data_IF_144577296220
#
_entry.id   IF_144577296220
#
_cell.length_a   1.000
_cell.length_b   1.000
_cell.length_c   1.000
_cell.angle_alpha   90.00
_cell.angle_beta   90.00
_cell.angle_gamma   90.00
#
_symmetry.space_group_name_H-M   'P 1'
#
loop_
_entity.id
_entity.type
_entity.pdbx_description
1 polymer ?
#
# COMPACT_ATOMS: atom_id res chain seq x y z
N UNK A 1 -46.80 -13.98 15.53
CA UNK A 1 -47.14 -12.91 14.73
C UNK A 1 -46.59 -11.16 15.12
N UNK A 2 -45.55 -11.18 14.04
CA UNK A 2 -45.67 -9.63 13.87
C UNK A 2 -44.26 -9.76 13.07
N UNK A 3 -44.99 -9.43 10.98
CA UNK A 3 -44.12 -9.12 10.57
C UNK A 3 -43.62 -7.95 10.70
N UNK A 4 -42.35 -6.75 9.59
CA UNK A 4 -42.16 -5.44 9.41
C UNK A 4 -41.28 -4.83 9.97
N UNK A 5 -40.06 -4.62 9.86
CA UNK A 5 -39.62 -4.12 8.30
C UNK A 5 -37.89 -4.54 7.72
N UNK A 6 -37.89 -4.64 6.17
CA UNK A 6 -37.72 -4.25 5.13
C UNK A 6 -36.17 -4.07 5.27
N UNK A 7 -35.90 -4.59 4.35
CA UNK A 7 -34.59 -4.14 3.36
C UNK A 7 -33.09 -3.87 4.07
N UNK A 8 -32.41 -4.49 3.88
CA UNK A 8 -31.02 -4.31 4.10
C UNK A 8 -30.33 -5.32 2.69
N UNK A 9 -30.62 -4.98 1.11
CA UNK A 9 -29.99 -5.41 0.16
C UNK A 9 -28.65 -5.61 0.15
N UNK A 10 -27.88 -6.60 0.52
CA UNK A 10 -26.41 -7.24 0.27
C UNK A 10 -25.48 -6.29 0.68
N UNK A 11 -23.96 -6.98 0.85
CA UNK A 11 -22.91 -6.52 1.84
C UNK A 11 -23.12 -6.89 2.99
N UNK A 12 -23.24 -7.90 3.44
CA UNK A 12 -22.83 -8.43 4.60
C UNK A 12 -22.12 -9.46 4.73
N UNK A 13 -22.52 -10.65 3.75
CA UNK A 13 -22.03 -11.66 4.20
C UNK A 13 -20.49 -12.00 2.78
N UNK A 14 -20.15 -11.05 2.50
CA UNK A 14 -18.35 -10.94 2.35
C UNK A 14 -17.62 -11.35 2.99
N UNK A 15 -17.64 -10.84 4.33
CA UNK A 15 -16.94 -10.63 5.21
C UNK A 15 -16.17 -11.73 5.74
N UNK A 16 -17.18 -13.16 5.55
CA UNK A 16 -17.09 -14.23 6.08
C UNK A 16 -15.87 -15.42 6.03
N UNK A 17 -16.13 -15.08 4.79
CA UNK A 17 -15.06 -15.96 4.33
C UNK A 17 -13.27 -15.15 4.39
N UNK A 18 -13.45 -13.79 4.80
CA UNK A 18 -12.08 -13.40 4.46
C UNK A 18 -11.58 -13.31 6.31
N UNK A 19 -12.52 -13.74 7.09
CA UNK A 19 -12.19 -14.70 8.58
C UNK A 19 -10.88 -15.50 8.46
N UNK A 20 -11.34 -16.23 7.30
CA UNK A 20 -9.80 -16.92 6.83
C UNK A 20 -8.27 -16.68 6.73
N UNK A 21 -8.57 -14.98 6.70
CA UNK A 21 -6.72 -14.21 7.06
C UNK A 21 -6.72 -14.56 8.48
N UNK A 22 -7.47 -15.38 8.93
CA UNK A 22 -6.92 -15.57 10.58
C UNK A 22 -5.63 -16.17 11.02
N UNK A 23 -4.55 -16.50 10.13
CA UNK A 23 -2.72 -17.08 10.22
C UNK A 23 -1.92 -15.78 9.38
N UNK A 24 -2.55 -15.01 9.14
CA UNK A 24 -1.59 -13.75 8.26
C UNK A 24 -0.77 -12.77 9.28
N UNK A 25 0.28 -12.83 9.36
CA UNK A 25 1.47 -12.07 9.90
C UNK A 25 0.95 -10.44 9.18
N UNK A 26 1.73 -9.78 9.49
CA UNK A 26 1.94 -8.20 9.26
C UNK A 26 1.78 -7.95 7.70
N UNK A 27 2.95 -8.20 7.14
CA UNK A 27 3.13 -8.16 6.09
C UNK A 27 1.90 -8.65 4.94
N UNK A 28 0.80 -9.37 5.71
CA UNK A 28 -0.25 -9.27 5.22
C UNK A 28 -1.43 -8.46 4.68
N UNK A 29 -1.29 -7.84 5.98
CA UNK A 29 -2.11 -6.74 5.87
C UNK A 29 -2.10 -5.51 4.78
N UNK A 30 -0.38 -5.18 4.50
CA UNK A 30 -0.82 -4.38 3.00
C UNK A 30 -0.60 -4.89 2.35
N UNK A 31 -0.64 -6.16 1.90
CA UNK A 31 -0.84 -6.90 0.54
C UNK A 31 -2.52 -6.77 0.57
N UNK A 32 -3.25 -6.98 1.52
CA UNK A 32 -4.96 -7.05 1.67
C UNK A 32 -5.26 -5.36 1.27
N UNK A 33 -4.71 -4.20 1.96
CA UNK A 33 -4.63 -3.10 1.91
C UNK A 33 -4.51 -3.01 0.15
N UNK A 34 -3.74 -3.26 -0.18
CA UNK A 34 -3.09 -3.43 -2.07
C UNK A 34 -4.54 -4.23 -2.90
N UNK A 35 -4.69 -4.97 -2.74
CA UNK A 35 -5.61 -5.41 -3.19
C UNK A 35 -6.87 -5.05 -3.06
N UNK A 36 -7.66 -4.62 -2.37
CA UNK A 36 -9.03 -3.74 -2.03
C UNK A 36 -8.75 -2.40 -3.17
N UNK A 37 -7.50 -1.73 -2.87
CA UNK A 37 -7.20 -0.43 -3.60
C UNK A 37 -7.28 -0.53 -5.32
N UNK A 38 -6.71 -2.18 -5.88
CA UNK A 38 -6.96 -2.29 -7.22
C UNK A 38 -8.17 -3.21 -8.01
N UNK A 39 -9.20 -3.20 -6.44
CA UNK A 39 -10.47 -3.99 -6.73
C UNK A 39 -10.64 -2.54 -6.89
N UNK A 40 -11.03 -1.07 -5.92
CA UNK A 40 -11.49 -0.02 -6.13
C UNK A 40 -11.04 0.54 -7.29
N UNK A 41 -10.07 0.68 -7.43
CA UNK A 41 -9.33 1.44 -8.80
C UNK A 41 -9.02 0.55 -10.04
N UNK A 42 -9.73 0.12 -10.62
CA UNK A 42 -9.26 -0.79 -11.79
C UNK A 42 -8.44 0.03 -12.85
N UNK A 43 -8.31 1.29 -12.72
CA UNK A 43 -7.45 1.64 -13.75
C UNK A 43 -5.75 2.18 -13.57
N UNK A 44 -5.74 1.96 -12.21
CA UNK A 44 -4.53 2.44 -11.08
C UNK A 44 -3.48 1.29 -11.27
N UNK A 45 -2.10 1.73 -11.13
CA UNK A 45 -1.37 0.53 -11.29
C UNK A 45 -0.36 0.80 -9.73
N UNK A 46 -0.79 -0.10 -8.59
CA UNK A 46 -0.13 -0.73 -7.54
C UNK A 46 1.03 -1.11 -7.29
N UNK A 47 1.82 -0.72 -6.65
CA UNK A 47 3.17 -1.46 -6.07
C UNK A 47 3.07 -1.58 -4.75
N UNK A 48 3.77 -2.89 -3.74
CA UNK A 48 4.47 -3.32 -2.79
C UNK A 48 5.67 -3.04 -3.23
N UNK A 49 6.52 -2.45 -1.82
CA UNK A 49 8.23 -2.79 -1.80
C UNK A 49 7.70 -2.89 -0.28
N UNK A 50 9.07 -3.92 0.11
CA UNK A 50 9.29 -4.10 1.39
C UNK A 50 10.38 -2.77 2.34
N UNK A 51 11.65 -2.29 1.26
CA UNK A 51 12.09 -1.28 1.54
C UNK A 51 12.86 -0.25 0.55
N UNK A 52 12.78 1.00 1.08
CA UNK A 52 13.34 2.10 -0.15
C UNK A 52 15.04 2.34 0.48
N UNK A 53 15.73 2.47 -0.74
CA UNK A 53 17.44 2.73 -0.60
C UNK A 53 17.57 3.97 -0.29
N UNK A 54 18.50 4.09 0.68
CA UNK A 54 18.84 5.92 0.74
C UNK A 54 19.06 6.40 -0.30
N UNK A 55 19.92 5.52 -0.93
CA UNK A 55 20.53 6.86 -2.96
C UNK A 55 19.40 6.90 -3.31
N UNK A 56 17.98 6.13 -3.08
CA UNK A 56 16.81 7.12 -4.00
C UNK A 56 16.39 8.09 -3.05
N UNK A 57 16.15 8.37 -1.96
CA UNK A 57 15.68 9.40 -1.10
C UNK A 57 16.62 10.45 -1.48
N UNK A 58 18.06 10.19 -1.00
CA UNK A 58 19.19 11.26 -1.86
C UNK A 58 19.22 11.85 -3.00
N UNK A 59 18.48 10.75 -3.89
CA UNK A 59 18.37 11.34 -5.64
C UNK A 59 17.18 12.48 -5.34
N UNK A 60 16.02 11.69 -4.67
CA UNK A 60 14.75 12.70 -4.86
C UNK A 60 15.08 14.54 -3.92
N UNK A 61 16.05 14.05 -2.90
CA UNK A 61 16.47 15.41 -1.98
C UNK A 61 17.23 16.35 -3.17
N UNK A 62 18.12 15.42 -4.00
CA UNK A 62 19.31 16.41 -5.20
C UNK A 62 18.44 16.62 -6.13
N UNK A 63 17.25 16.35 -6.13
CA UNK A 63 15.97 16.83 -7.48
C UNK A 63 15.68 18.01 -7.05
N UNK A 64 15.39 18.52 -5.72
CA UNK A 64 14.94 19.90 -5.00
C UNK A 64 15.86 20.58 -4.66
N UNK A 65 17.21 19.95 -4.35
CA UNK A 65 17.93 21.21 -4.20
C UNK A 65 19.64 19.90 -4.50
N UNK A 66 20.36 20.61 -4.63
CA UNK A 66 22.03 20.05 -4.80
C UNK A 66 22.45 19.89 -3.62
N UNK A 67 22.08 20.69 -2.82
CA UNK A 67 22.84 20.95 -1.05
C UNK A 67 22.32 19.62 -0.48
N UNK A 68 21.05 19.14 -0.77
CA UNK A 68 20.48 18.19 0.27
C UNK A 68 20.83 16.47 -0.29
N UNK A 69 20.81 16.28 0.37
CA UNK A 69 20.46 14.33 0.44
C UNK A 69 22.59 14.11 -0.32
N UNK A 70 23.52 14.63 0.30
CA UNK A 70 25.08 14.45 -0.22
C UNK A 70 25.46 13.09 1.00
N UNK A 71 25.27 12.65 1.88
CA UNK A 71 25.59 12.23 3.12
C UNK A 71 25.17 10.34 3.06
N UNK A 72 26.33 9.82 1.88
CA UNK A 72 25.76 8.22 1.93
C UNK A 72 27.29 7.07 2.37
N UNK A 73 26.75 7.15 3.93
CA UNK A 73 28.32 6.63 4.15
C UNK A 73 28.29 5.26 4.21
N UNK A 74 27.04 4.53 3.45
CA UNK A 74 27.14 2.99 3.28
C UNK A 74 26.23 3.16 2.06
N UNK A 75 26.53 2.64 1.22
CA UNK A 75 26.04 2.54 -0.21
C UNK A 75 25.11 1.52 -0.23
N UNK A 76 24.79 0.21 0.43
CA UNK A 76 23.84 -0.77 0.57
C UNK A 76 22.58 -0.07 1.73
N UNK A 77 23.09 0.95 2.08
CA UNK A 77 21.71 1.46 3.34
C UNK A 77 20.80 1.45 2.97
N UNK A 78 19.87 1.21 3.45
CA UNK A 78 17.88 0.81 2.96
C UNK A 78 17.57 1.26 4.27
N UNK A 79 15.84 1.33 4.32
CA UNK A 79 14.87 1.83 5.33
C UNK A 79 14.14 0.52 4.79
N UNK A 80 13.54 -0.23 6.05
CA UNK A 80 12.68 -1.46 5.71
C UNK A 80 11.32 -1.05 6.90
N UNK A 81 10.72 -0.76 6.47
CA UNK A 81 8.81 -0.48 7.33
C UNK A 81 8.81 -1.41 7.08
N UNK A 82 8.23 -1.57 8.57
CA UNK A 82 7.23 -2.92 9.05
C UNK A 82 6.81 -3.42 8.13
N UNK A 83 6.12 -2.85 8.11
CA UNK A 83 4.62 -2.91 6.28
C UNK A 83 5.23 -2.58 5.27
N UNK A 84 6.10 -2.54 4.96
CA UNK A 84 6.10 -2.11 3.97
C UNK A 84 5.38 -0.63 2.95
N UNK A 85 5.89 -0.40 1.71
CA UNK A 85 5.10 0.87 1.54
C UNK A 85 4.63 0.26 0.31
N UNK A 86 3.22 0.75 0.20
CA UNK A 86 2.33 0.93 -1.10
C UNK A 86 2.92 1.91 -2.23
N UNK A 87 3.08 1.85 -3.15
CA UNK A 87 2.94 2.75 -4.21
C UNK A 87 2.15 3.05 -5.05
N UNK A 88 1.42 4.37 -5.97
CA UNK A 88 0.54 4.23 -7.22
C UNK A 88 1.09 5.00 -7.90
N UNK A 89 1.23 4.64 -9.31
CA UNK A 89 1.42 4.77 -10.38
C UNK A 89 0.67 5.94 -10.69
N UNK A 90 0.90 7.14 -10.92
CA UNK A 90 0.37 8.31 -11.72
C UNK A 90 1.07 7.93 -12.98
N UNK A 91 0.04 8.12 -14.10
CA UNK A 91 0.40 8.17 -15.41
C UNK A 91 0.58 10.06 -15.63
N UNK A 92 1.47 10.46 -15.82
CA UNK A 92 1.99 11.93 -15.51
C UNK A 92 1.62 12.21 -17.28
N UNK A 93 0.46 12.62 -17.81
CA UNK A 93 -0.29 13.28 -18.79
C UNK A 93 0.18 14.69 -18.40
N UNK A 94 1.17 15.26 -18.88
CA UNK A 94 1.56 16.39 -19.02
C UNK A 94 2.29 16.62 -20.40
#
# INVERSE_FOLDING_TARGET
MSKQHKESLCVTNIFTDEAKLHDMGVNSISKLVMQKLEDEFKGLSFRHRASITKREIDSVLQGLDSELGRTLFVQSSKIKPDRGIIEVKIDNRS
#
